data_IF_589664811223
#
_entry.id   IF_589664811223
#
_cell.length_a   1.000
_cell.length_b   1.000
_cell.length_c   1.000
_cell.angle_alpha   90.00
_cell.angle_beta   90.00
_cell.angle_gamma   90.00
#
_symmetry.space_group_name_H-M   'P 1'
#
loop_
_entity.id
_entity.type
_entity.pdbx_description
1 polymer ?
#
# COMPACT_ATOMS: atom_id res chain seq x y z
N UNK A 1 -29.80 -23.73 11.80
CA UNK A 1 -28.66 -23.07 10.81
C UNK A 1 -27.44 -23.53 10.39
N UNK A 2 -26.89 -23.44 9.20
CA UNK A 2 -25.81 -25.00 9.26
C UNK A 2 -24.77 -24.41 9.49
N UNK A 3 -24.22 -25.06 10.72
CA UNK A 3 -23.31 -25.20 11.20
C UNK A 3 -21.48 -26.09 11.33
N UNK A 4 -22.34 -26.79 9.90
CA UNK A 4 -20.77 -27.28 9.31
C UNK A 4 -20.80 -25.96 8.21
N UNK A 5 -21.48 -25.22 7.52
CA UNK A 5 -20.58 -24.21 7.34
C UNK A 5 -20.18 -23.19 7.70
N UNK A 6 -20.44 -22.90 9.09
CA UNK A 6 -19.98 -21.98 9.80
C UNK A 6 -18.66 -22.48 10.29
N UNK A 7 -18.37 -23.98 11.00
CA UNK A 7 -17.21 -24.39 11.25
C UNK A 7 -16.01 -24.34 9.82
N UNK A 8 -16.67 -24.73 8.53
CA UNK A 8 -15.82 -24.60 8.00
C UNK A 8 -15.26 -23.10 7.66
N UNK A 9 -15.94 -22.40 7.36
CA UNK A 9 -15.56 -20.89 7.56
C UNK A 9 -14.73 -20.19 8.64
N UNK A 10 -14.98 -20.47 9.94
CA UNK A 10 -14.29 -20.17 10.99
C UNK A 10 -12.66 -21.39 10.42
N UNK A 11 -12.89 -22.64 10.87
CA UNK A 11 -12.34 -23.62 10.11
C UNK A 11 -10.36 -22.71 9.06
N UNK A 12 -11.24 -22.21 8.23
CA UNK A 12 -10.53 -21.67 6.54
C UNK A 12 -9.55 -20.40 7.37
N UNK A 13 -10.39 -19.15 8.26
CA UNK A 13 -9.57 -17.87 9.19
C UNK A 13 -8.92 -18.57 10.11
N UNK A 14 -8.64 -19.62 10.45
CA UNK A 14 -8.01 -20.46 11.72
C UNK A 14 -6.57 -21.03 10.66
N UNK A 15 -6.54 -21.27 9.93
CA UNK A 15 -5.34 -22.05 8.85
C UNK A 15 -4.96 -20.48 8.64
N UNK A 16 -5.45 -19.63 7.84
CA UNK A 16 -4.65 -18.84 7.47
C UNK A 16 -3.74 -17.79 8.98
N UNK A 17 -4.62 -17.41 9.42
CA UNK A 17 -3.93 -16.94 10.93
C UNK A 17 -2.69 -18.12 11.29
N UNK A 18 -2.69 -18.97 11.30
CA UNK A 18 -1.40 -20.49 11.10
C UNK A 18 -0.22 -19.71 10.10
N UNK A 19 -0.64 -19.77 8.94
CA UNK A 19 0.23 -19.17 7.90
C UNK A 19 0.99 -18.05 7.48
N UNK A 20 0.16 -17.09 8.59
CA UNK A 20 0.94 -15.49 8.91
C UNK A 20 1.49 -15.86 10.19
N UNK A 21 1.34 -16.42 10.48
CA UNK A 21 2.48 -16.91 11.89
C UNK A 21 3.88 -17.37 11.68
N UNK A 22 4.22 -18.14 10.26
CA UNK A 22 5.31 -18.75 9.82
C UNK A 22 6.45 -17.70 9.39
N UNK A 23 7.35 -17.89 9.71
CA UNK A 23 8.77 -17.04 9.41
C UNK A 23 9.44 -16.87 8.50
N UNK A 24 8.47 -17.40 7.21
CA UNK A 24 8.46 -17.62 6.13
C UNK A 24 8.71 -16.39 4.84
N UNK A 25 8.92 -15.25 5.15
CA UNK A 25 8.56 -14.32 4.10
C UNK A 25 8.40 -14.60 2.30
N UNK A 26 9.23 -15.20 2.06
CA UNK A 26 9.06 -15.53 0.14
C UNK A 26 8.20 -15.90 0.30
N UNK A 27 7.54 -17.35 0.98
CA UNK A 27 6.79 -18.21 0.76
C UNK A 27 5.49 -17.35 0.75
N UNK A 28 5.43 -16.47 2.47
CA UNK A 28 4.24 -15.73 2.54
C UNK A 28 3.50 -14.71 1.26
N UNK A 29 4.34 -13.87 1.05
CA UNK A 29 4.20 -12.84 0.13
C UNK A 29 2.99 -13.03 -1.13
N UNK A 30 3.14 -14.51 -1.60
CA UNK A 30 2.62 -14.66 -2.86
C UNK A 30 1.31 -15.28 -2.47
N UNK A 31 1.37 -15.88 -1.20
CA UNK A 31 0.09 -16.49 -0.55
C UNK A 31 -0.85 -15.21 -0.13
N UNK A 32 -0.30 -14.33 0.80
CA UNK A 32 -0.88 -13.23 1.26
C UNK A 32 -1.78 -12.27 -0.20
N UNK A 33 -1.02 -12.25 -0.90
CA UNK A 33 -1.85 -11.10 -2.28
C UNK A 33 -2.31 -12.04 -2.89
N UNK A 34 -2.88 -13.25 -2.80
CA UNK A 34 -3.92 -13.83 -3.23
C UNK A 34 -5.27 -13.72 -2.09
N UNK A 35 -4.48 -14.09 -0.85
CA UNK A 35 -5.81 -14.35 -0.05
C UNK A 35 -6.06 -12.66 0.01
N UNK A 36 -5.71 -12.13 0.11
CA UNK A 36 -6.11 -10.69 0.04
C UNK A 36 -7.01 -9.96 -0.76
N UNK A 37 -6.39 -10.36 -1.90
CA UNK A 37 -7.26 -10.28 -3.04
C UNK A 37 -8.81 -10.50 -2.81
N UNK A 38 -8.92 -11.90 -2.60
CA UNK A 38 -9.94 -12.62 -2.48
C UNK A 38 -10.82 -12.12 -1.38
N UNK A 39 -10.57 -11.97 -0.39
CA UNK A 39 -10.83 -11.31 1.07
C UNK A 39 -11.53 -10.04 0.22
N UNK A 40 -10.79 -9.20 0.39
CA UNK A 40 -10.88 -7.62 -0.82
C UNK A 40 -12.43 -8.09 -1.66
N UNK A 41 -12.48 -8.80 -2.17
CA UNK A 41 -13.55 -8.78 -3.60
C UNK A 41 -14.80 -9.72 -2.48
N UNK A 42 -15.06 -10.36 -1.70
CA UNK A 42 -15.97 -10.83 -0.72
C UNK A 42 -16.49 -9.81 0.25
N UNK A 43 -15.47 -9.22 0.68
CA UNK A 43 -15.90 -8.23 1.22
C UNK A 43 -16.65 -6.80 0.58
N UNK A 44 -16.24 -6.61 -0.96
CA UNK A 44 -16.88 -6.10 -1.43
C UNK A 44 -18.55 -6.16 -1.62
N UNK A 45 -18.42 -7.51 -2.26
CA UNK A 45 -19.72 -8.13 -2.48
C UNK A 45 -20.82 -8.37 -1.47
N UNK A 46 -19.97 -8.67 -0.39
CA UNK A 46 -20.83 -8.38 0.66
C UNK A 46 -21.38 -7.33 1.34
N UNK A 47 -20.55 -5.74 0.95
CA UNK A 47 -21.17 -4.60 1.42
C UNK A 47 -22.39 -4.35 0.37
N UNK A 48 -22.05 -4.75 -0.91
CA UNK A 48 -23.07 -4.29 -2.15
C UNK A 48 -24.09 -4.39 -1.73
N UNK A 49 -24.60 -6.24 -1.26
CA UNK A 49 -25.65 -6.17 -0.54
C UNK A 49 -25.99 -5.77 0.12
N UNK A 50 -25.66 -4.58 1.06
CA UNK A 50 -26.05 -4.14 1.89
C UNK A 50 -25.96 -2.70 1.65
N UNK A 51 -26.09 -2.17 0.17
CA UNK A 51 -26.09 -0.96 0.25
C UNK A 51 -27.70 -0.52 0.71
N UNK A 52 -27.98 0.83 0.90
CA UNK A 52 -28.81 1.83 0.86
C UNK A 52 -30.07 1.71 -0.14
N UNK A 53 -31.48 1.23 -0.04
CA UNK A 53 -32.31 1.33 -0.98
C UNK A 53 -32.92 2.71 -1.24
N UNK A 54 -33.77 2.68 -2.18
CA UNK A 54 -34.08 4.06 -2.34
C UNK A 54 -34.80 4.95 -1.54
N UNK A 55 -34.83 4.36 -0.19
CA UNK A 55 -35.65 5.03 1.28
C UNK A 55 -34.25 4.97 2.46
N UNK A 56 -33.53 4.65 1.42
CA UNK A 56 -32.19 5.02 2.78
C UNK A 56 -31.72 3.80 4.37
N UNK A 57 -32.80 2.91 3.52
CA UNK A 57 -32.45 1.44 4.57
C UNK A 57 -31.46 0.02 3.96
N UNK A 58 -31.14 -0.44 4.77
CA UNK A 58 -30.60 -1.81 3.83
C UNK A 58 -31.54 -2.56 4.21
N UNK A 59 -31.35 -3.63 2.52
CA UNK A 59 -32.39 -4.49 2.37
C UNK A 59 -32.19 -5.82 2.50
N UNK A 60 -31.00 -6.34 2.91
CA UNK A 60 -30.61 -7.26 3.38
C UNK A 60 -30.25 -7.53 4.92
N UNK A 61 -30.57 -6.71 5.37
CA UNK A 61 -30.72 -6.71 6.98
C UNK A 61 -31.88 -6.99 7.19
N UNK A 62 -32.33 -7.85 7.76
CA UNK A 62 -33.41 -9.17 7.79
C UNK A 62 -33.71 -8.45 9.77
N UNK A 63 -34.62 -7.35 9.89
CA UNK A 63 -35.01 -6.85 10.80
C UNK A 63 -36.84 -7.21 11.44
N UNK A 64 -37.32 -7.79 12.77
CA UNK A 64 -38.61 -8.70 12.48
C UNK A 64 -39.45 -8.03 12.43
N UNK A 65 -39.51 -6.71 11.60
CA UNK A 65 -40.59 -6.32 10.55
C UNK A 65 -40.47 -4.57 10.15
N UNK A 66 -38.81 -4.22 10.16
CA UNK A 66 -38.80 -3.59 9.36
C UNK A 66 -37.27 -3.21 9.24
N UNK A 67 -37.07 -2.98 7.55
CA UNK A 67 -35.26 -3.01 6.86
C UNK A 67 -34.74 -2.19 8.17
N UNK A 68 -33.63 -2.53 8.61
CA UNK A 68 -32.86 -1.23 8.91
C UNK A 68 -32.58 -0.04 8.43
N UNK A 69 -32.15 0.85 9.40
CA UNK A 69 -31.46 2.54 8.57
C UNK A 69 -29.98 1.77 7.96
N UNK A 70 -29.51 2.71 7.00
CA UNK A 70 -28.63 2.75 6.62
C UNK A 70 -27.53 3.79 7.09
N UNK A 71 -26.26 3.69 7.53
CA UNK A 71 -25.71 2.62 7.04
C UNK A 71 -25.94 0.99 8.58
N UNK A 72 -25.98 0.42 8.06
CA UNK A 72 -26.18 -0.96 8.95
C UNK A 72 -24.60 -1.11 9.57
N UNK A 73 -25.17 -2.84 10.90
CA UNK A 73 -24.20 -2.91 11.92
C UNK A 73 -23.25 -3.87 10.31
N UNK A 74 -23.09 -4.21 9.63
CA UNK A 74 -21.95 -4.68 8.58
C UNK A 74 -21.80 -3.59 8.60
N UNK A 75 -21.72 -2.47 7.43
CA UNK A 75 -21.53 -1.17 7.22
C UNK A 75 -20.55 -0.41 8.37
N UNK A 76 -21.37 -0.20 9.37
CA UNK A 76 -20.49 0.25 10.52
C UNK A 76 -19.70 -0.70 10.80
N UNK A 77 -19.11 -1.99 10.91
CA UNK A 77 -18.29 -3.11 11.27
C UNK A 77 -16.86 -3.10 9.96
N UNK A 78 -17.64 -2.49 8.95
CA UNK A 78 -16.33 -2.44 7.58
C UNK A 78 -15.78 -1.27 8.38
N UNK A 79 -16.41 -0.13 8.00
CA UNK A 79 -16.03 0.95 8.51
C UNK A 79 -14.80 1.39 9.52
N UNK A 80 -15.57 0.62 11.04
CA UNK A 80 -14.40 0.65 12.21
C UNK A 80 -13.07 -0.13 11.78
N UNK A 81 -13.81 -1.69 11.30
CA UNK A 81 -11.98 -2.57 11.21
C UNK A 81 -10.94 -1.57 9.85
N UNK A 82 -11.67 -1.16 9.01
CA UNK A 82 -10.82 -0.51 7.60
C UNK A 82 -10.24 1.02 8.06
N UNK A 83 -10.73 1.77 8.57
CA UNK A 83 -11.02 3.32 8.58
C UNK A 83 -10.25 3.36 10.10
N UNK A 84 -11.00 3.49 10.98
CA UNK A 84 -11.02 3.78 12.50
C UNK A 84 -9.55 2.81 13.15
N UNK A 85 -9.83 1.66 12.60
CA UNK A 85 -8.47 0.79 13.66
C UNK A 85 -7.19 0.86 12.87
N UNK A 86 -7.28 1.37 11.69
CA UNK A 86 -5.91 1.22 11.07
C UNK A 86 -5.69 2.89 11.03
N UNK A 87 -6.40 3.90 12.08
CA UNK A 87 -6.15 5.29 12.32
C UNK A 87 -5.18 5.09 13.52
N UNK A 88 -5.82 4.21 14.50
CA UNK A 88 -5.48 4.07 15.70
C UNK A 88 -3.80 3.55 15.67
N UNK A 89 -4.34 2.51 14.84
CA UNK A 89 -2.37 1.40 14.65
C UNK A 89 -2.05 1.99 14.19
N UNK A 90 -1.82 3.37 13.15
CA UNK A 90 -0.24 4.35 12.51
C UNK A 90 -0.68 5.08 13.84
N UNK A 91 -1.35 5.61 14.43
CA UNK A 91 -0.86 6.31 15.74
C UNK A 91 0.33 5.70 16.61
N UNK A 92 -0.36 4.69 16.71
CA UNK A 92 0.31 3.16 17.59
C UNK A 92 1.69 3.20 17.19
N UNK A 93 1.73 2.87 16.00
CA UNK A 93 2.86 2.58 15.31
C UNK A 93 4.26 4.19 15.22
N UNK A 94 3.54 4.78 14.83
CA UNK A 94 4.10 5.92 15.32
C UNK A 94 4.69 7.06 16.69
N UNK A 95 3.98 5.92 17.60
CA UNK A 95 4.26 6.19 19.29
C UNK A 95 5.85 5.61 19.35
N UNK A 96 5.15 4.52 18.38
CA UNK A 96 6.59 2.97 19.04
C UNK A 96 7.65 3.94 18.34
N UNK A 97 7.62 4.38 17.03
CA UNK A 97 8.90 4.47 16.24
C UNK A 97 9.41 6.10 16.55
N UNK A 98 8.91 6.68 17.49
CA UNK A 98 9.09 8.31 18.55
C UNK A 98 9.56 7.79 19.35
N UNK A 99 9.85 6.00 20.41
CA UNK A 99 9.61 5.86 21.45
C UNK A 99 11.37 4.74 21.26
N UNK A 100 11.59 4.79 20.07
CA UNK A 100 12.61 3.49 19.24
C UNK A 100 13.87 4.83 18.76
N UNK A 101 13.25 5.86 18.61
CA UNK A 101 14.01 7.23 18.15
C UNK A 101 14.66 7.99 19.66
N UNK A 102 14.35 7.58 20.77
CA UNK A 102 14.74 8.19 21.51
C UNK A 102 16.09 7.55 22.14
N UNK A 103 16.33 6.26 21.75
CA UNK A 103 17.27 5.62 22.70
C UNK A 103 18.16 4.56 21.56
N UNK A 104 18.92 5.58 20.60
CA UNK A 104 20.22 5.09 19.84
C UNK A 104 21.24 6.04 21.66
N UNK A 105 21.78 4.44 22.07
CA UNK A 105 22.82 5.49 23.02
C UNK A 105 23.78 5.74 21.85
N UNK A 106 23.93 7.37 22.07
CA UNK A 106 25.28 8.51 21.53
C UNK A 106 26.31 8.01 22.50
N UNK A 107 26.95 7.12 21.02
CA UNK A 107 28.45 6.99 21.60
C UNK A 107 28.85 8.76 21.59
N UNK A 108 29.63 8.91 22.49
CA UNK A 108 29.98 10.16 22.65
C UNK A 108 31.49 10.33 21.69
N UNK A 109 31.50 10.73 20.37
CA UNK A 109 31.87 11.56 19.67
C UNK A 109 32.18 12.90 20.47
N UNK A 110 33.14 13.46 19.72
CA UNK A 110 34.07 14.86 20.77
C UNK A 110 32.81 15.74 20.02
N UNK A 111 32.42 16.06 20.99
CA UNK A 111 31.26 17.45 20.93
C UNK A 111 31.96 18.50 19.68
N UNK A 112 31.28 18.47 18.47
CA UNK A 112 31.81 19.46 17.98
C UNK A 112 31.14 20.85 18.13
N UNK A 113 31.38 21.57 18.79
CA UNK A 113 30.34 22.85 19.43
C UNK A 113 29.65 23.66 18.55
N UNK A 114 28.23 23.33 19.15
CA UNK A 114 27.52 24.09 18.15
C UNK A 114 27.21 25.61 18.67
N UNK A 115 27.62 26.61 17.63
CA UNK A 115 27.97 27.90 17.51
C UNK A 115 26.54 28.38 17.26
N UNK A 116 26.45 29.04 18.73
CA UNK A 116 24.92 29.57 19.18
C UNK A 116 24.49 30.73 17.64
N UNK A 117 25.26 31.69 17.30
CA UNK A 117 25.49 32.77 16.39
C UNK A 117 25.23 31.93 15.26
N UNK A 118 23.71 32.56 14.28
CA UNK A 118 23.22 32.02 12.94
C UNK A 118 24.23 32.26 11.87
N UNK A 119 25.17 31.80 11.53
CA UNK A 119 26.40 31.70 10.30
C UNK A 119 25.61 32.10 9.25
N UNK A 120 25.37 33.18 9.21
CA UNK A 120 24.93 34.01 7.77
C UNK A 120 25.46 34.26 6.53
N UNK A 121 25.97 32.93 5.75
CA UNK A 121 26.57 33.34 4.75
C UNK A 121 26.32 34.66 3.72
N UNK A 122 26.87 35.77 4.20
CA UNK A 122 27.19 36.54 3.58
C UNK A 122 26.98 36.27 1.71
N UNK A 123 26.50 36.72 1.03
CA UNK A 123 26.14 36.56 -0.49
C UNK A 123 26.75 35.43 -1.07
N UNK A 124 26.05 34.78 -1.43
CA UNK A 124 25.52 33.51 -2.80
C UNK A 124 23.75 33.49 -3.22
N UNK A 125 23.60 33.13 -4.03
CA UNK A 125 22.40 33.05 -4.74
C UNK A 125 21.34 32.26 -3.80
N UNK A 126 20.49 32.67 -3.28
CA UNK A 126 19.69 31.80 -2.31
C UNK A 126 19.00 30.91 -3.16
N UNK A 127 18.19 29.76 -2.24
CA UNK A 127 17.64 28.72 -2.96
C UNK A 127 16.28 29.16 -3.84
N UNK A 128 16.02 30.79 -4.16
CA UNK A 128 15.39 30.55 -5.18
C UNK A 128 15.45 30.76 -6.59
N UNK A 129 17.03 30.70 -7.13
CA UNK A 129 17.75 30.96 -8.21
C UNK A 129 17.78 29.52 -8.62
N UNK A 130 16.89 28.78 -9.30
CA UNK A 130 17.11 27.58 -9.76
C UNK A 130 16.52 28.19 -11.44
N UNK A 131 17.22 29.55 -11.89
CA UNK A 131 16.97 29.73 -13.27
C UNK A 131 17.30 28.32 -14.02
N UNK A 132 17.15 27.21 -14.08
CA UNK A 132 17.42 26.22 -15.08
C UNK A 132 16.50 26.20 -15.79
N UNK A 133 16.76 26.52 -17.34
CA UNK A 133 16.18 26.69 -18.76
C UNK A 133 15.54 25.50 -19.32
N UNK A 134 15.19 24.35 -17.91
CA UNK A 134 14.56 23.15 -18.06
C UNK A 134 13.79 22.77 -18.62
N UNK A 135 12.49 23.63 -18.55
CA UNK A 135 11.12 23.72 -18.09
C UNK A 135 10.67 24.59 -19.84
N UNK A 136 11.61 25.40 -20.42
CA UNK A 136 11.32 25.81 -21.48
C UNK A 136 11.19 24.35 -22.62
N UNK A 137 9.81 24.65 -22.93
CA UNK A 137 9.49 23.44 -24.02
C UNK A 137 9.95 24.16 -25.36
N UNK A 138 11.26 23.09 -26.11
CA UNK A 138 11.07 23.94 -27.02
C UNK A 138 10.18 23.99 -28.33
N UNK A 139 10.37 25.03 -28.90
CA UNK A 139 9.35 25.41 -29.90
C UNK A 139 9.35 24.35 -30.75
N UNK A 140 8.38 23.55 -30.95
CA UNK A 140 8.00 22.56 -31.90
C UNK A 140 7.97 22.99 -33.43
N UNK A 141 7.65 24.20 -33.57
CA UNK A 141 7.31 24.61 -34.95
C UNK A 141 8.39 25.06 -35.93
N UNK A 142 9.89 24.10 -35.94
CA UNK A 142 11.06 23.92 -36.65
C UNK A 142 11.47 22.67 -36.89
N UNK A 143 10.69 21.68 -36.36
CA UNK A 143 11.20 20.29 -36.57
C UNK A 143 11.23 19.46 -37.92
N UNK A 144 12.43 19.64 -38.53
CA UNK A 144 11.67 18.34 -39.55
C UNK A 144 11.27 17.00 -39.18
N UNK A 145 9.69 16.98 -39.99
CA UNK A 145 9.35 15.65 -40.15
C UNK A 145 9.91 14.79 -40.59
N UNK A 146 11.27 13.87 -40.21
CA UNK A 146 11.85 13.04 -40.29
C UNK A 146 10.59 11.87 -39.93
N UNK A 147 9.94 10.81 -40.75
CA UNK A 147 9.35 9.49 -39.90
C UNK A 147 10.41 8.83 -38.80
N UNK A 148 9.88 8.52 -38.38
CA UNK A 148 10.66 6.88 -37.74
C UNK A 148 10.79 5.88 -38.68
N UNK A 149 12.25 5.17 -38.64
CA UNK A 149 12.13 4.13 -39.75
C UNK A 149 11.32 2.80 -39.11
N UNK A 150 10.23 2.56 -39.83
CA UNK A 150 9.65 1.29 -39.46
C UNK A 150 10.14 0.47 -39.00
N UNK A 151 10.32 0.15 -37.51
CA UNK A 151 10.81 -0.83 -36.63
C UNK A 151 10.23 -2.14 -36.89
N UNK A 152 11.33 -2.92 -37.70
CA UNK A 152 11.14 -4.32 -38.10
C UNK A 152 10.56 -4.99 -36.90
N UNK A 153 9.95 -5.93 -36.98
CA UNK A 153 9.41 -6.18 -35.87
C UNK A 153 10.08 -7.71 -35.89
N UNK A 154 11.28 -7.80 -34.50
CA UNK A 154 12.37 -8.72 -34.11
C UNK A 154 11.45 -9.92 -33.67
N UNK A 155 11.53 -10.89 -34.34
CA UNK A 155 9.81 -12.15 -33.86
C UNK A 155 10.98 -12.71 -32.86
N UNK A 156 10.29 -12.50 -31.18
CA UNK A 156 11.53 -13.02 -30.38
C UNK A 156 11.31 -14.37 -30.22
N UNK A 157 12.39 -15.28 -30.84
CA UNK A 157 12.06 -16.69 -30.75
C UNK A 157 11.77 -17.34 -28.82
N UNK A 158 10.33 -17.49 -28.57
CA UNK A 158 10.31 -18.09 -27.38
C UNK A 158 10.50 -19.22 -26.39
N UNK A 159 11.39 -20.33 -27.75
CA UNK A 159 11.96 -21.58 -27.16
C UNK A 159 13.51 -21.42 -26.56
N UNK A 160 14.18 -20.20 -26.77
CA UNK A 160 15.54 -19.88 -26.15
C UNK A 160 15.24 -19.56 -24.44
N UNK A 161 15.20 -20.15 -23.56
CA UNK A 161 15.86 -20.04 -22.07
C UNK A 161 17.27 -20.15 -22.20
N UNK A 162 17.67 -18.80 -21.85
CA UNK A 162 19.07 -18.58 -21.16
C UNK A 162 19.06 -18.68 -20.06
N UNK A 163 20.16 -20.01 -19.43
CA UNK A 163 20.67 -19.89 -18.30
C UNK A 163 21.61 -19.01 -17.69
N UNK A 164 21.67 -18.48 -16.88
CA UNK A 164 23.22 -17.62 -16.40
C UNK A 164 23.62 -18.65 -15.19
N UNK A 165 25.19 -18.64 -15.92
CA UNK A 165 25.93 -19.45 -15.21
C UNK A 165 26.34 -18.68 -13.23
N UNK A 166 26.43 -19.44 -12.85
CA UNK A 166 26.30 -18.88 -10.94
C UNK A 166 28.07 -18.92 -11.03
N UNK A 167 28.94 -18.01 -10.96
CA UNK A 167 30.13 -18.06 -10.46
C UNK A 167 30.36 -17.96 -8.85
N UNK A 168 31.04 -19.62 -8.76
CA UNK A 168 31.35 -19.68 -7.04
C UNK A 168 32.51 -18.69 -7.03
N UNK A 169 32.59 -17.95 -5.98
CA UNK A 169 33.70 -16.84 -5.60
C UNK A 169 34.41 -17.60 -4.68
N UNK A 170 35.54 -18.08 -5.07
CA UNK A 170 36.82 -18.32 -3.86
C UNK A 170 36.78 -17.32 -2.69
#
# INVERSE_FOLDING_TARGET
>A
MDTALRKAVLDRLDALDRVMGEDAPEVLLPIARTELYRFTEALRTLLDDHEPDSDGRCPSCRGTLRRRPWPCKVWQAAHHQLITERSGSSERRARLRRQTGSHLPRNPEPAVAVIPEPIVSATGPGPSDWDTDEFIRPDLTTAPTTPPPLAERLETDHSRIYRAAVVERA
#
